data_IF_137096037843
#
_entry.id   IF_137096037843
#
_cell.length_a   1.000
_cell.length_b   1.000
_cell.length_c   1.000
_cell.angle_alpha   90.00
_cell.angle_beta   90.00
_cell.angle_gamma   90.00
#
_symmetry.space_group_name_H-M   'P 1'
#
loop_
_entity.id
_entity.type
_entity.pdbx_description
1 polymer ?
#
# COMPACT_ATOMS: atom_id res chain seq x y z
N UNK A 1 53.53 -34.93 -10.98
CA UNK A 1 52.20 -34.34 -11.46
C UNK A 1 51.02 -33.85 -10.01
N UNK A 2 50.62 -32.37 -10.36
CA UNK A 2 49.94 -32.04 -10.02
C UNK A 2 48.50 -31.60 -10.69
N UNK A 3 47.44 -32.57 -9.95
CA UNK A 3 46.21 -32.98 -10.34
C UNK A 3 45.46 -31.25 -9.88
N UNK A 4 45.39 -30.60 -10.91
CA UNK A 4 44.21 -29.86 -10.66
C UNK A 4 43.11 -30.08 -10.96
N UNK A 5 42.10 -29.79 -9.98
CA UNK A 5 40.55 -30.14 -10.02
C UNK A 5 39.87 -29.17 -9.88
N UNK A 6 39.61 -29.55 -11.05
CA UNK A 6 38.11 -28.23 -11.33
C UNK A 6 36.85 -27.93 -10.58
N UNK A 7 36.68 -26.72 -9.97
CA UNK A 7 35.69 -26.96 -9.40
C UNK A 7 34.53 -26.53 -10.08
N UNK A 8 33.49 -27.04 -10.91
CA UNK A 8 32.25 -27.00 -11.26
C UNK A 8 31.44 -26.27 -10.23
N UNK A 9 31.08 -25.07 -10.57
CA UNK A 9 30.09 -24.22 -10.12
C UNK A 9 28.50 -24.70 -10.50
N UNK A 10 28.11 -24.90 -9.62
CA UNK A 10 26.66 -25.57 -10.25
C UNK A 10 25.63 -24.19 -10.26
N UNK A 11 25.79 -23.43 -11.15
CA UNK A 11 24.70 -22.15 -11.17
C UNK A 11 23.31 -22.85 -11.04
N UNK A 12 22.95 -23.03 -10.21
CA UNK A 12 21.49 -22.68 -9.45
C UNK A 12 20.32 -22.41 -10.51
N UNK A 13 19.78 -22.89 -11.36
CA UNK A 13 18.78 -22.53 -11.74
C UNK A 13 17.98 -21.29 -11.21
N UNK A 14 17.54 -19.94 -11.33
CA UNK A 14 16.73 -19.24 -10.64
C UNK A 14 15.03 -19.85 -11.13
N UNK A 15 14.40 -20.45 -10.55
CA UNK A 15 12.95 -20.62 -10.36
C UNK A 15 12.15 -19.48 -10.93
N UNK A 16 12.13 -19.67 -12.18
CA UNK A 16 10.51 -18.71 -12.49
C UNK A 16 9.65 -18.06 -11.78
N UNK A 17 9.64 -16.84 -11.26
CA UNK A 17 8.17 -16.49 -10.16
C UNK A 17 7.06 -16.96 -10.97
N UNK A 18 6.65 -17.72 -9.48
CA UNK A 18 5.11 -17.90 -9.66
C UNK A 18 4.18 -16.95 -9.84
N UNK A 19 3.05 -17.03 -11.19
CA UNK A 19 1.86 -16.27 -11.28
C UNK A 19 0.87 -16.63 -11.45
N UNK A 20 0.04 -15.98 -11.29
CA UNK A 20 -1.32 -15.84 -10.91
C UNK A 20 -2.05 -14.58 -11.49
N UNK A 21 -3.95 -14.70 -12.03
CA UNK A 21 -4.61 -14.00 -12.30
C UNK A 21 -4.97 -13.26 -13.46
N UNK A 22 -5.06 -12.68 -13.88
CA UNK A 22 -5.38 -11.95 -15.21
C UNK A 22 -5.43 -10.45 -15.43
N UNK A 23 -5.06 -10.10 -15.92
CA UNK A 23 -5.51 -8.65 -16.32
C UNK A 23 -6.76 -8.33 -17.74
N UNK A 24 -7.48 -7.80 -17.62
CA UNK A 24 -8.95 -7.61 -18.55
C UNK A 24 -8.45 -6.41 -19.35
N UNK A 25 -8.91 -7.49 -20.74
CA UNK A 25 -8.52 -6.96 -22.10
C UNK A 25 -6.92 -7.38 -22.63
N UNK A 26 -6.00 -8.48 -21.53
CA UNK A 26 -5.06 -9.14 -21.72
C UNK A 26 -4.80 -10.38 -20.52
N UNK A 27 -4.95 -11.35 -20.95
CA UNK A 27 -5.89 -12.40 -19.79
C UNK A 27 -3.97 -13.15 -20.23
N UNK A 28 -3.20 -12.88 -21.30
CA UNK A 28 -1.88 -13.57 -20.97
C UNK A 28 -0.90 -13.05 -19.89
N UNK A 29 -1.41 -11.80 -19.42
CA UNK A 29 -0.74 -10.78 -18.17
C UNK A 29 -1.05 -11.23 -16.59
N UNK A 30 0.20 -11.53 -15.81
CA UNK A 30 0.25 -12.67 -14.86
C UNK A 30 0.52 -11.54 -13.72
N UNK A 31 0.05 -11.81 -12.61
CA UNK A 31 0.37 -10.78 -11.61
C UNK A 31 1.49 -12.14 -10.61
N UNK A 32 2.79 -11.61 -10.21
CA UNK A 32 3.65 -11.69 -9.49
C UNK A 32 3.43 -11.56 -7.93
N UNK A 33 4.34 -12.59 -6.85
CA UNK A 33 4.53 -11.40 -5.70
C UNK A 33 5.35 -10.59 -5.99
N UNK A 34 4.62 -9.15 -4.92
CA UNK A 34 5.32 -8.24 -4.73
C UNK A 34 6.62 -8.41 -3.46
N UNK A 35 6.82 -7.11 -2.91
CA UNK A 35 8.05 -7.26 -2.00
C UNK A 35 7.74 -6.59 -0.44
N UNK A 36 8.30 -7.42 0.54
CA UNK A 36 7.85 -6.61 2.00
C UNK A 36 8.46 -5.30 1.91
N UNK A 37 9.03 -4.85 1.17
CA UNK A 37 9.60 -3.31 1.53
C UNK A 37 8.38 -2.49 1.08
N UNK A 38 7.63 -2.95 -0.21
CA UNK A 38 6.70 -2.00 -0.73
C UNK A 38 5.31 -2.25 0.80
N UNK A 39 5.32 -3.63 1.40
CA UNK A 39 4.56 -3.38 2.31
C UNK A 39 4.56 -2.74 3.64
N UNK A 40 6.10 -2.01 3.79
CA UNK A 40 6.24 -1.44 4.88
C UNK A 40 6.24 0.13 4.50
N UNK A 41 6.35 0.77 3.19
CA UNK A 41 6.35 1.70 2.97
C UNK A 41 4.29 2.17 3.58
N UNK A 42 3.11 1.64 2.91
CA UNK A 42 2.35 1.84 3.55
C UNK A 42 1.82 1.46 4.82
N UNK A 43 2.77 0.33 5.77
CA UNK A 43 2.72 0.16 7.18
C UNK A 43 3.03 1.47 8.03
N UNK A 44 4.45 1.93 7.23
CA UNK A 44 4.76 3.49 7.97
C UNK A 44 4.08 4.34 7.56
N UNK A 45 3.32 4.38 6.33
CA UNK A 45 1.96 5.61 5.90
C UNK A 45 1.26 5.59 7.16
N UNK A 46 0.64 4.20 7.62
CA UNK A 46 -0.45 4.33 8.52
C UNK A 46 -0.28 4.52 9.56
N UNK A 47 1.24 4.32 10.37
CA UNK A 47 1.82 4.61 12.00
C UNK A 47 2.43 5.89 11.87
N UNK A 48 2.62 6.71 10.82
CA UNK A 48 2.84 8.43 11.16
C UNK A 48 1.54 8.88 11.06
N UNK A 49 0.29 8.35 10.23
CA UNK A 49 -1.08 8.86 10.89
C UNK A 49 -1.37 8.71 12.12
N UNK A 50 -0.77 7.37 12.56
CA UNK A 50 -1.50 7.27 14.16
C UNK A 50 -0.42 8.46 14.70
N UNK A 51 0.33 8.36 15.12
CA UNK A 51 1.16 9.49 15.29
C UNK A 51 1.20 11.31 14.92
N UNK A 52 0.16 11.56 14.26
CA UNK A 52 -0.09 12.94 12.98
C UNK A 52 1.39 13.34 12.62
N UNK A 53 2.28 12.66 12.63
CA UNK A 53 3.58 12.76 11.65
C UNK A 53 3.64 13.48 10.53
N UNK A 54 2.93 14.65 9.74
CA UNK A 54 2.55 15.29 8.42
C UNK A 54 3.90 14.97 7.37
N UNK A 55 4.98 15.46 8.08
CA UNK A 55 6.32 15.91 7.56
C UNK A 55 7.01 14.52 7.10
N UNK A 56 6.77 13.23 7.87
CA UNK A 56 6.88 11.94 7.47
C UNK A 56 5.75 11.23 6.52
N UNK A 57 5.04 11.63 6.83
CA UNK A 57 3.69 11.07 5.69
C UNK A 57 4.07 11.13 4.62
N UNK A 58 4.25 13.33 4.12
CA UNK A 58 4.36 13.54 2.83
C UNK A 58 6.07 12.96 2.49
N UNK A 59 7.03 12.66 3.17
CA UNK A 59 8.04 11.91 2.75
C UNK A 59 7.87 10.67 2.56
N UNK A 60 6.92 9.88 2.22
CA UNK A 60 6.07 8.39 1.84
C UNK A 60 5.60 8.77 0.39
N UNK A 61 5.18 10.34 0.45
CA UNK A 61 3.89 10.28 -1.15
C UNK A 61 4.60 10.99 -2.12
N UNK A 62 4.40 10.44 -3.60
CA UNK A 62 4.81 10.98 -4.38
C UNK A 62 4.57 12.45 -5.00
N UNK A 63 5.23 12.92 -5.74
CA UNK A 63 4.68 14.50 -5.95
C UNK A 63 3.16 14.77 -6.90
N UNK A 64 2.82 13.50 -7.86
CA UNK A 64 1.61 13.21 -8.42
C UNK A 64 0.83 12.35 -7.75
N UNK A 65 0.87 12.56 -6.35
CA UNK A 65 0.00 11.40 -5.53
C UNK A 65 -0.99 11.36 -6.25
N UNK A 66 -2.25 10.16 -6.32
CA UNK A 66 -3.83 10.50 -6.20
C UNK A 66 -4.15 9.22 -5.28
N UNK A 67 -5.25 10.03 -4.33
CA UNK A 67 -5.96 9.66 -3.40
C UNK A 67 -7.30 9.18 -3.61
N UNK A 68 -8.10 8.03 -3.57
CA UNK A 68 -9.54 8.19 -3.31
C UNK A 68 -9.91 7.48 -2.04
N UNK A 69 -10.84 8.46 -1.18
CA UNK A 69 -11.22 7.97 -0.33
C UNK A 69 -12.65 7.42 -0.16
N UNK A 70 -12.55 6.68 0.82
CA UNK A 70 -14.55 5.68 1.13
C UNK A 70 -15.69 6.91 0.64
N UNK A 71 -15.66 7.90 1.06
CA UNK A 71 -16.51 8.73 0.68
C UNK A 71 -16.42 9.88 -0.58
N UNK A 72 -15.85 9.19 -1.34
CA UNK A 72 -15.94 9.92 -2.44
C UNK A 72 -15.10 11.21 -2.72
N UNK A 73 -14.04 11.19 -2.03
CA UNK A 73 -12.82 11.92 -2.05
C UNK A 73 -12.14 11.69 -3.17
N UNK A 74 -11.44 12.41 -3.32
CA UNK A 74 -10.43 12.41 -4.50
C UNK A 74 -9.65 13.51 -4.45
N UNK A 75 -8.40 13.68 -4.22
CA UNK A 75 -7.06 14.33 -4.04
C UNK A 75 -5.77 14.11 -5.15
N UNK A 76 -5.89 15.27 -5.33
CA UNK A 76 -4.50 15.25 -6.39
C UNK A 76 -3.41 15.99 -6.35
N UNK A 77 -2.30 15.22 -6.27
CA UNK A 77 -1.00 15.81 -5.53
C UNK A 77 -0.61 16.25 -4.61
N UNK A 78 0.48 16.32 -4.49
CA UNK A 78 1.29 16.10 -2.69
C UNK A 78 1.20 17.37 -1.93
N UNK A 79 0.55 18.47 -2.78
CA UNK A 79 0.21 19.69 -1.78
C UNK A 79 -0.89 19.65 -1.23
N UNK A 80 -1.98 19.40 -2.30
CA UNK A 80 -3.36 19.08 -1.63
C UNK A 80 -4.06 18.01 -1.17
N UNK A 81 -2.96 17.05 -0.74
CA UNK A 81 -2.82 16.10 0.63
C UNK A 81 -2.18 16.46 1.79
N UNK A 82 -1.27 17.51 1.19
CA UNK A 82 -0.92 17.74 2.79
C UNK A 82 -1.89 18.97 3.32
N UNK A 83 -2.81 19.67 2.62
CA UNK A 83 -3.77 20.48 2.97
C UNK A 83 -4.87 19.68 3.46
N UNK A 84 -5.21 18.77 2.90
CA UNK A 84 -6.19 17.98 3.59
C UNK A 84 -5.64 17.21 5.00
N UNK A 85 -4.63 16.77 5.05
CA UNK A 85 -4.00 15.95 6.25
C UNK A 85 -4.03 16.97 7.56
N UNK A 86 -3.78 18.67 7.03
CA UNK A 86 -3.74 19.09 8.13
C UNK A 86 -4.84 19.58 9.28
N UNK A 87 -6.25 19.56 7.72
CA UNK A 87 -7.34 19.49 8.74
C UNK A 87 -8.00 18.42 9.00
N UNK A 88 -7.54 17.36 8.81
CA UNK A 88 -8.10 15.93 8.87
C UNK A 88 -7.99 15.35 9.72
N UNK A 89 -6.44 15.25 10.08
CA UNK A 89 -5.82 14.64 11.19
C UNK A 89 -5.97 15.31 12.60
N UNK A 90 -6.14 16.18 13.06
CA UNK A 90 -6.59 16.85 14.11
C UNK A 90 -8.29 16.89 14.57
N UNK A 91 -9.15 16.76 13.73
CA UNK A 91 -10.23 16.59 13.51
C UNK A 91 -10.66 15.44 14.04
N UNK A 92 -10.33 14.50 13.08
CA UNK A 92 -10.29 12.76 12.58
C UNK A 92 -9.76 11.86 14.30
N UNK A 93 -8.75 12.06 14.28
CA UNK A 93 -7.69 11.72 15.21
C UNK A 93 -7.50 10.16 15.01
N UNK A 94 -6.94 9.91 13.83
CA UNK A 94 -7.45 8.25 12.78
C UNK A 94 -6.25 7.30 13.88
N UNK A 95 -6.60 6.03 14.33
CA UNK A 95 -5.89 5.15 14.68
C UNK A 95 -6.43 4.14 13.92
N UNK A 96 -5.35 3.81 13.10
CA UNK A 96 -5.12 2.32 12.25
C UNK A 96 -4.41 1.31 12.52
N UNK A 97 -5.28 0.30 12.27
CA UNK A 97 -4.37 -0.92 13.51
C UNK A 97 -4.52 -2.27 12.12
N UNK A 98 -3.47 -2.54 11.74
CA UNK A 98 -3.53 -3.18 10.06
C UNK A 98 -3.77 -4.62 10.61
N UNK A 99 -4.74 -5.33 9.63
CA UNK A 99 -4.94 -7.13 9.84
C UNK A 99 -4.49 -7.94 9.04
N UNK A 100 -3.83 -7.32 8.16
CA UNK A 100 -3.55 -7.91 6.42
C UNK A 100 -3.26 -7.20 5.68
N UNK A 101 -1.94 -7.46 4.98
CA UNK A 101 -1.45 -7.15 3.82
C UNK A 101 -0.50 -7.88 3.13
N UNK A 102 -0.67 -8.11 1.74
CA UNK A 102 -0.58 -8.53 0.67
C UNK A 102 0.62 -8.10 -0.55
N UNK A 103 1.43 -7.81 -1.21
CA UNK A 103 1.95 -6.93 -2.26
C UNK A 103 2.05 -7.68 -3.71
N UNK A 104 1.54 -7.09 -5.05
CA UNK A 104 1.66 -8.05 -5.97
C UNK A 104 2.45 -7.17 -6.71
N UNK A 105 3.86 -7.77 -7.89
CA UNK A 105 3.97 -6.92 -9.14
C UNK A 105 2.88 -6.46 -9.84
N UNK A 106 2.85 -5.10 -10.56
CA UNK A 106 2.39 -4.94 -11.44
C UNK A 106 2.84 -5.62 -12.96
N UNK A 107 2.09 -6.34 -13.63
CA UNK A 107 2.42 -7.08 -14.99
C UNK A 107 2.56 -6.48 -16.02
N UNK A 108 2.65 -4.89 -16.44
CA UNK A 108 2.83 -3.76 -17.12
C UNK A 108 4.09 -3.33 -17.14
N UNK A 109 5.24 -4.06 -16.07
CA UNK A 109 6.80 -3.97 -16.14
C UNK A 109 7.09 -2.39 -15.67
N UNK A 110 5.89 -1.58 -15.23
CA UNK A 110 6.40 0.01 -14.76
C UNK A 110 7.07 0.01 -13.00
N UNK A 111 7.41 -0.74 -12.47
CA UNK A 111 8.03 -0.97 -11.62
C UNK A 111 7.22 -0.55 -10.49
N UNK A 112 5.53 -0.81 -10.88
CA UNK A 112 4.82 -0.30 -9.40
C UNK A 112 4.28 -1.63 -8.71
N UNK A 113 4.42 -1.18 -7.59
CA UNK A 113 3.99 -3.05 -6.88
C UNK A 113 2.46 -2.06 -5.81
N UNK A 114 1.42 -3.52 -6.28
CA UNK A 114 0.56 -3.03 -5.39
C UNK A 114 -0.09 -3.59 -4.45
N UNK A 115 -0.29 -3.00 -3.54
CA UNK A 115 -0.60 -3.52 -2.24
C UNK A 115 -1.65 -3.69 -1.59
N UNK A 116 -2.32 -4.90 -1.22
CA UNK A 116 -3.94 -5.24 -0.97
C UNK A 116 -3.85 -5.29 0.52
N UNK A 117 -4.82 -4.31 1.24
CA UNK A 117 -4.87 -4.63 2.80
C UNK A 117 -5.90 -4.50 3.19
N UNK A 118 -6.19 -4.61 4.37
CA UNK A 118 -7.36 -4.95 5.30
C UNK A 118 -6.67 -3.99 6.51
N UNK A 119 -7.32 -2.83 6.93
CA UNK A 119 -7.29 -2.35 8.50
C UNK A 119 -8.97 -1.92 9.36
N UNK A 120 -8.72 -2.05 10.46
CA UNK A 120 -9.09 -1.49 11.00
C UNK A 120 -9.03 0.18 11.63
N UNK A 121 -9.77 1.64 11.49
CA UNK A 121 -9.77 2.77 11.62
C UNK A 121 -10.59 3.10 12.67
N UNK A 122 -9.95 3.73 13.76
CA UNK A 122 -11.10 4.13 14.91
C UNK A 122 -10.49 5.65 14.92
N UNK A 123 -11.69 6.65 14.77
CA UNK A 123 -11.89 7.68 14.40
C UNK A 123 -13.07 8.70 14.74
N UNK A 124 -12.66 9.98 14.87
CA UNK A 124 -13.53 10.71 15.40
C UNK A 124 -14.43 11.33 14.36
N UNK A 125 -16.04 11.25 13.47
CA UNK A 125 -16.48 11.75 12.84
C UNK A 125 -18.15 12.25 13.40
N UNK A 126 -17.99 13.94 13.01
CA UNK A 126 -18.81 15.47 13.72
C UNK A 126 -19.06 14.98 14.84
N UNK A 127 -17.62 14.44 16.12
CA UNK A 127 -17.46 14.61 17.29
C UNK A 127 -17.73 13.23 17.83
N UNK A 128 -18.16 11.77 17.27
CA UNK A 128 -18.59 11.04 18.05
C UNK A 128 -17.66 9.70 17.25
N UNK A 129 -17.04 9.18 18.16
CA UNK A 129 -16.34 7.58 18.39
C UNK A 129 -16.64 6.79 16.92
N UNK A 130 -15.81 6.24 16.32
CA UNK A 130 -16.28 5.74 14.80
C UNK A 130 -15.28 4.27 14.84
N UNK A 131 -15.54 3.26 14.48
CA UNK A 131 -15.01 2.19 14.11
C UNK A 131 -15.43 1.45 13.08
N UNK A 132 -14.29 1.78 11.79
CA UNK A 132 -14.71 1.19 10.44
C UNK A 132 -13.78 -0.01 10.25
N UNK A 133 -13.85 -0.72 9.31
CA UNK A 133 -13.01 -1.93 8.40
C UNK A 133 -12.52 -1.40 6.81
N UNK A 134 -11.20 -0.71 6.80
CA UNK A 134 -11.07 -0.29 5.77
C UNK A 134 -10.55 -1.34 4.42
N UNK A 135 -10.81 -1.40 3.23
CA UNK A 135 -9.61 -2.19 2.34
C UNK A 135 -9.03 -1.12 1.77
N UNK A 136 -7.77 -1.24 1.35
CA UNK A 136 -7.06 -0.47 0.33
C UNK A 136 -6.48 -0.94 -0.72
N UNK A 137 -6.75 -0.66 -1.78
CA UNK A 137 -5.62 -1.11 -2.98
C UNK A 137 -4.38 0.06 -3.14
N UNK A 138 -3.23 -0.11 -2.71
CA UNK A 138 -1.99 1.11 -2.96
C UNK A 138 -0.94 0.74 -3.92
N UNK A 139 -0.90 1.66 -4.83
CA UNK A 139 0.42 1.35 -5.56
C UNK A 139 1.52 2.69 -5.24
N UNK A 140 2.49 1.18 -4.85
CA UNK A 140 4.01 1.64 -4.40
C UNK A 140 4.88 1.97 -5.74
N UNK A 141 5.63 2.62 -6.17
CA UNK A 141 6.44 2.35 -6.94
C UNK A 141 8.07 3.36 -6.07
N UNK A 142 9.54 3.29 -6.16
CA UNK A 142 10.45 3.83 -5.81
C UNK A 142 10.33 4.09 -4.35
N UNK A 143 9.86 3.24 -3.86
CA UNK A 143 9.38 3.34 -2.36
C UNK A 143 8.69 4.66 -1.95
N UNK A 144 7.91 5.15 -2.88
CA UNK A 144 7.07 5.93 -2.71
C UNK A 144 5.07 6.07 -3.14
N UNK A 145 4.30 6.28 -2.50
CA UNK A 145 2.97 6.10 -2.60
C UNK A 145 2.44 6.44 -3.76
N UNK A 146 2.61 6.22 -5.20
CA UNK A 146 1.54 6.95 -6.26
C UNK A 146 0.50 7.21 -6.42
N UNK A 147 -0.99 6.18 -5.49
CA UNK A 147 -2.25 6.24 -5.40
C UNK A 147 -2.94 4.99 -5.24
N UNK A 148 -3.83 5.83 -4.12
CA UNK A 148 -4.84 4.44 -3.65
C UNK A 148 -6.11 4.39 -3.32
N UNK A 149 -6.38 3.68 -3.40
CA UNK A 149 -7.99 3.48 -3.05
C UNK A 149 -8.76 2.91 -1.70
N UNK A 150 -9.43 3.37 -1.03
CA UNK A 150 -9.80 3.03 -0.02
C UNK A 150 -11.24 3.32 0.12
N UNK A 151 -11.78 1.56 0.60
CA UNK A 151 -13.06 1.21 0.72
C UNK A 151 -13.60 0.92 2.42
N UNK A 152 -14.76 1.64 2.42
CA UNK A 152 -15.14 1.38 4.06
C UNK A 152 -16.22 0.44 3.88
N UNK A 153 -16.03 -0.73 4.90
CA UNK A 153 -17.47 -1.24 5.34
C UNK A 153 -17.68 -0.98 6.99
N UNK A 154 -18.78 -0.91 6.95
CA UNK A 154 -19.27 -0.99 8.24
C UNK A 154 -19.56 -2.08 8.86
N UNK A 155 -19.09 -1.88 10.40
CA UNK A 155 -18.77 -2.70 11.48
C UNK A 155 -20.61 -3.84 11.83
N UNK A 156 -21.03 -5.23 11.70
CA UNK A 156 -22.44 -5.61 12.14
C UNK A 156 -22.56 -4.48 14.25
N UNK A 157 -23.67 -4.06 13.79
CA UNK A 157 -24.16 -3.78 15.72
C UNK A 157 -23.58 -5.07 16.39
N UNK A 158 -23.14 -4.27 17.56
CA UNK A 158 -22.58 -5.34 18.40
C UNK A 158 -23.83 -6.00 19.22
N UNK A 159 -24.56 -7.07 19.15
CA UNK A 159 -25.12 -7.86 20.02
C UNK A 159 -25.19 -7.77 21.59
#
# INVERSE_FOLDING_TARGET
>A
CTEQATKTETTQAVEAPKTVGFMAGNESVKWALGSDEAIDVWVKWCEYHNTQEIDKIMALAADNIEVSGPEGEYIKGKEALRGFLEGWLGAANPKFKQQWATAVTDPNGNGMQWIHNAYMVDMTIEGQQVSERHFAAVGVKDNLIQQFWIYSGKLPASE
#
